data_IF_346968070156
#
_entry.id   IF_346968070156
#
_cell.length_a   1.000
_cell.length_b   1.000
_cell.length_c   1.000
_cell.angle_alpha   90.00
_cell.angle_beta   90.00
_cell.angle_gamma   90.00
#
_symmetry.space_group_name_H-M   'P 1'
#
loop_
_entity.id
_entity.type
_entity.pdbx_description
1 polymer ?
#
# COMPACT_ATOMS: atom_id res chain seq x y z
N UNK A 1 -2.70 12.52 12.27
CA UNK A 1 -3.28 10.99 12.26
C UNK A 1 -4.58 11.09 13.10
N UNK A 2 -4.90 11.88 13.88
CA UNK A 2 -6.51 11.59 14.65
C UNK A 2 -7.73 11.27 13.49
N UNK A 3 -7.55 11.96 11.87
CA UNK A 3 -8.84 11.48 11.45
C UNK A 3 -8.12 10.30 10.55
N UNK A 4 -7.17 9.98 10.30
CA UNK A 4 -6.74 8.48 9.82
C UNK A 4 -7.57 7.40 10.59
N UNK A 5 -7.25 7.46 12.11
CA UNK A 5 -7.69 7.10 12.94
C UNK A 5 -9.39 6.82 13.40
N UNK A 6 -9.75 7.93 13.34
CA UNK A 6 -11.54 7.56 12.92
C UNK A 6 -12.00 6.97 12.10
N UNK A 7 -11.18 7.54 11.24
CA UNK A 7 -11.86 6.29 9.71
C UNK A 7 -11.54 5.33 10.10
N UNK A 8 -10.37 4.54 10.37
CA UNK A 8 -10.27 3.36 10.62
C UNK A 8 -10.65 2.51 11.71
N UNK A 9 -11.57 2.92 12.31
CA UNK A 9 -12.37 2.91 13.55
C UNK A 9 -13.76 2.20 13.14
N UNK A 10 -14.24 2.49 12.12
CA UNK A 10 -15.27 1.97 11.01
C UNK A 10 -14.80 0.63 10.24
N UNK A 11 -15.65 -0.48 10.40
CA UNK A 11 -15.37 -1.23 9.86
C UNK A 11 -15.34 -1.38 8.68
N UNK A 12 -16.09 -0.55 7.77
CA UNK A 12 -16.43 -0.74 6.51
C UNK A 12 -15.62 0.77 5.54
N UNK A 13 -14.56 0.79 6.66
CA UNK A 13 -13.30 1.56 5.96
C UNK A 13 -12.55 0.63 5.27
N UNK A 14 -11.32 0.76 4.24
CA UNK A 14 -10.33 0.08 3.81
C UNK A 14 -9.38 1.30 3.10
N UNK A 15 -7.79 1.02 3.54
CA UNK A 15 -6.77 1.97 2.90
C UNK A 15 -6.26 0.94 2.17
N UNK A 16 -5.89 2.06 0.76
CA UNK A 16 -5.30 1.85 -0.44
C UNK A 16 -4.20 2.26 -0.09
N UNK A 17 -2.89 1.35 -0.27
CA UNK A 17 -1.63 1.55 -0.61
C UNK A 17 -1.09 1.96 -1.67
N UNK A 18 -1.16 3.59 -1.95
CA UNK A 18 -1.05 4.31 -3.37
C UNK A 18 -0.50 5.60 -2.82
N UNK A 19 0.25 6.11 -4.05
CA UNK A 19 0.48 7.68 -4.24
C UNK A 19 1.80 7.81 -3.14
N UNK A 20 2.48 6.85 -2.36
CA UNK A 20 3.23 7.06 -1.50
C UNK A 20 4.56 7.55 -1.89
N UNK A 21 5.10 6.84 -3.33
CA UNK A 21 6.03 7.13 -3.64
C UNK A 21 6.55 8.60 -4.34
N UNK A 22 5.40 8.66 -4.94
CA UNK A 22 5.04 10.60 -5.51
C UNK A 22 5.19 11.66 -4.75
N UNK A 23 5.33 11.42 -3.41
CA UNK A 23 5.86 12.46 -2.10
C UNK A 23 7.17 12.36 -1.85
N UNK A 24 8.19 11.13 -2.05
CA UNK A 24 9.31 10.69 -1.97
C UNK A 24 10.71 11.93 -2.59
N UNK A 25 11.64 11.94 -2.17
CA UNK A 25 12.51 12.53 -2.43
C UNK A 25 12.71 12.41 -4.41
N UNK A 26 12.86 12.96 -5.06
CA UNK A 26 13.05 12.26 -6.37
C UNK A 26 14.48 12.15 -6.12
N UNK A 27 14.87 11.14 -7.30
CA UNK A 27 16.59 10.59 -7.22
C UNK A 27 17.15 10.29 -5.91
N UNK A 28 16.30 9.93 -4.84
CA UNK A 28 17.70 9.76 -3.66
C UNK A 28 16.66 9.06 -2.74
N UNK A 29 15.53 8.71 -3.17
CA UNK A 29 14.36 7.55 -2.23
C UNK A 29 15.13 6.28 -1.92
N UNK A 30 14.67 5.55 -1.05
CA UNK A 30 15.01 4.28 -1.15
C UNK A 30 13.37 3.83 -0.69
N UNK A 31 13.27 2.26 -0.48
CA UNK A 31 12.17 1.57 0.26
C UNK A 31 12.27 1.74 1.52
N UNK A 32 13.19 1.97 2.13
CA UNK A 32 12.89 2.16 3.49
C UNK A 32 12.34 3.51 3.94
N UNK A 33 12.58 4.34 2.83
CA UNK A 33 11.77 5.86 3.31
C UNK A 33 10.37 5.47 3.18
N UNK A 34 9.89 4.76 2.32
CA UNK A 34 8.22 4.54 2.22
C UNK A 34 7.95 3.70 3.75
N UNK A 35 8.35 3.00 3.77
CA UNK A 35 8.30 1.53 4.65
C UNK A 35 7.46 2.28 6.20
N UNK A 36 7.71 3.46 6.92
CA UNK A 36 7.10 3.96 8.35
C UNK A 36 5.90 4.02 7.72
N UNK A 37 5.37 4.82 6.31
CA UNK A 37 4.06 5.39 6.83
C UNK A 37 3.03 3.65 5.84
N UNK A 38 3.73 3.22 5.33
CA UNK A 38 2.98 1.78 4.52
C UNK A 38 2.77 1.15 5.82
N UNK A 39 3.51 0.40 6.80
CA UNK A 39 3.34 -0.14 8.15
C UNK A 39 2.38 1.08 9.37
N UNK A 40 2.23 2.30 8.98
CA UNK A 40 1.69 3.17 9.75
C UNK A 40 0.14 2.80 9.11
N UNK A 41 -0.14 2.76 8.30
CA UNK A 41 -1.28 2.52 7.54
C UNK A 41 -1.65 1.17 7.81
N UNK A 42 -0.70 0.37 8.14
CA UNK A 42 -1.28 -1.17 8.11
C UNK A 42 -1.55 -1.79 9.45
N UNK A 43 -0.71 -0.56 10.32
CA UNK A 43 -1.07 -1.05 11.80
C UNK A 43 -2.41 -0.38 12.11
N UNK A 44 -2.53 0.49 11.36
CA UNK A 44 -3.80 1.44 11.61
C UNK A 44 -5.24 0.64 11.34
N UNK A 45 -5.02 0.38 9.96
CA UNK A 45 -6.24 -0.56 9.28
C UNK A 45 -6.46 -1.74 9.67
N UNK A 46 -5.41 -3.03 9.61
CA UNK A 46 -5.02 -4.08 9.77
C UNK A 46 -4.92 -4.23 8.07
N UNK A 47 -4.29 -5.54 8.50
CA UNK A 47 -3.69 -6.15 6.74
C UNK A 47 -4.91 -6.55 5.42
N UNK A 48 -6.22 -7.33 6.73
CA UNK A 48 -7.69 -7.28 5.79
C UNK A 48 -7.88 -6.10 5.25
N UNK A 49 -7.80 -4.98 5.87
CA UNK A 49 -8.16 -4.04 5.06
C UNK A 49 -7.53 -2.98 4.28
N UNK A 50 -6.22 -3.45 3.92
CA UNK A 50 -5.28 -2.41 3.13
C UNK A 50 -4.79 -3.41 1.78
N UNK A 51 -5.15 -2.37 0.74
CA UNK A 51 -4.01 -3.39 -0.61
C UNK A 51 -3.43 -2.09 -1.62
N UNK A 52 -2.88 -2.55 -2.47
CA UNK A 52 -1.72 -2.10 -3.40
C UNK A 52 -2.77 -1.30 -4.14
N UNK A 53 -1.91 0.06 -4.79
CA UNK A 53 -2.63 0.80 -5.47
C UNK A 53 -1.62 1.38 -6.69
N UNK A 54 -1.31 1.56 -7.67
CA UNK A 54 0.10 1.87 -8.84
C UNK A 54 0.13 3.31 -8.19
N UNK A 55 -0.85 4.44 -8.19
CA UNK A 55 -1.41 5.53 -8.64
C UNK A 55 -0.55 5.97 -9.95
N UNK A 56 -0.97 5.03 -10.47
CA UNK A 56 -0.06 5.55 -12.41
C UNK A 56 -1.14 6.36 -12.74
N UNK A 57 -0.70 7.87 -13.52
CA UNK A 57 0.71 7.89 -13.87
C UNK A 57 1.59 8.92 -12.50
N UNK A 58 0.51 9.27 -11.99
CA UNK A 58 1.48 10.57 -10.73
C UNK A 58 2.55 10.00 -9.98
N UNK A 59 2.38 8.21 -10.18
CA UNK A 59 3.97 8.05 -9.17
C UNK A 59 5.22 8.17 -10.15
N UNK A 60 4.60 8.38 -11.57
CA UNK A 60 6.25 8.88 -12.78
C UNK A 60 6.42 10.11 -12.33
N UNK A 61 6.03 11.01 -11.53
CA UNK A 61 6.70 12.47 -10.98
C UNK A 61 7.84 11.82 -9.76
N UNK A 62 8.13 10.60 -9.35
CA UNK A 62 9.20 10.23 -8.65
C UNK A 62 9.97 8.74 -9.01
N UNK A 63 8.93 8.09 -9.82
CA UNK A 63 9.66 7.00 -10.03
C UNK A 63 8.56 6.01 -11.03
N UNK A 64 9.15 5.03 -11.54
CA UNK A 64 8.43 4.48 -12.54
C UNK A 64 7.82 2.97 -11.79
N UNK A 65 6.72 2.79 -12.33
CA UNK A 65 5.76 1.93 -11.94
C UNK A 65 6.01 1.00 -11.06
N UNK A 66 7.26 0.42 -12.10
CA UNK A 66 7.95 -1.20 -12.06
C UNK A 66 8.60 -0.66 -10.48
N UNK A 67 9.39 0.25 -10.11
CA UNK A 67 9.91 0.61 -9.11
C UNK A 67 9.08 0.75 -7.47
N UNK A 68 7.92 1.43 -8.15
CA UNK A 68 7.08 1.36 -7.03
C UNK A 68 6.79 -0.06 -6.43
N UNK A 69 6.43 -0.39 -7.19
CA UNK A 69 6.06 -2.30 -7.15
C UNK A 69 6.95 -2.84 -6.44
N UNK A 70 8.19 -2.70 -6.98
CA UNK A 70 9.28 -3.12 -6.22
C UNK A 70 9.46 -3.28 -5.11
N UNK A 71 9.67 -1.79 -4.38
CA UNK A 71 10.16 -1.05 -3.24
C UNK A 71 8.87 -1.66 -2.30
N UNK A 72 8.06 -1.46 -2.69
CA UNK A 72 6.77 -2.37 -2.01
C UNK A 72 6.99 -3.81 -1.53
N UNK A 73 7.45 -4.58 -2.11
CA UNK A 73 7.55 -5.76 -2.37
C UNK A 73 8.70 -6.24 -1.45
N UNK A 74 9.91 -5.43 -1.72
CA UNK A 74 11.16 -5.36 -0.94
C UNK A 74 10.66 -5.03 0.83
N UNK A 75 9.73 -3.99 1.19
CA UNK A 75 9.21 -3.66 2.30
C UNK A 75 8.76 -4.55 3.19
N UNK A 76 7.61 -5.40 2.60
CA UNK A 76 7.08 -6.60 3.16
C UNK A 76 7.99 -7.70 2.50
N UNK A 77 9.13 -7.92 2.20
CA UNK A 77 9.55 -9.73 2.13
C UNK A 77 9.58 -10.52 3.04
N UNK A 78 9.42 -10.01 4.28
CA UNK A 78 9.80 -10.72 5.34
C UNK A 78 8.15 -11.08 6.07
N UNK A 79 7.22 -10.73 5.12
CA UNK A 79 5.86 -10.84 5.58
C UNK A 79 5.18 -12.50 5.18
N UNK A 80 4.53 -13.49 5.80
CA UNK A 80 4.00 -14.64 5.41
C UNK A 80 3.35 -14.18 3.87
N UNK A 81 3.72 -15.39 2.78
CA UNK A 81 3.23 -15.40 1.33
C UNK A 81 1.32 -14.85 1.48
N UNK A 82 0.66 -15.45 2.77
CA UNK A 82 -0.41 -15.35 2.78
C UNK A 82 -1.02 -13.52 2.90
N UNK A 83 0.06 -13.13 3.70
CA UNK A 83 -0.39 -11.69 3.94
C UNK A 83 0.02 -10.91 2.81
N UNK A 84 1.19 -11.48 2.26
CA UNK A 84 2.00 -10.29 0.62
C UNK A 84 0.76 -10.50 0.16
N UNK A 85 0.06 -11.79 0.11
CA UNK A 85 -1.25 -12.09 -1.21
C UNK A 85 -2.28 -11.00 -0.93
N UNK A 86 -2.76 -10.74 0.19
CA UNK A 86 -4.07 -10.13 1.09
C UNK A 86 -3.50 -8.86 0.37
N UNK A 87 -2.10 -8.24 0.71
CA UNK A 87 -1.89 -6.41 0.30
C UNK A 87 -2.01 -6.78 -1.11
N UNK A 88 -1.38 -7.31 -2.06
CA UNK A 88 -1.44 -7.36 -3.08
C UNK A 88 -2.59 -7.59 -4.35
N UNK A 89 -3.56 -8.22 -3.72
CA UNK A 89 -4.28 -9.12 -4.72
C UNK A 89 -6.12 -9.22 -3.83
N UNK A 90 -6.06 -10.27 -2.97
CA UNK A 90 -6.96 -10.96 -2.30
C UNK A 90 -7.80 -9.85 -1.82
N UNK A 91 -7.51 -8.81 -0.90
CA UNK A 91 -8.39 -7.63 -0.29
C UNK A 91 -9.26 -6.79 -1.71
N UNK A 92 -8.07 -6.26 -2.72
CA UNK A 92 -8.76 -6.02 -4.17
C UNK A 92 -9.65 -6.49 -3.97
N UNK A 93 -9.58 -7.60 -4.70
CA UNK A 93 -10.80 -9.00 -5.33
C UNK A 93 -11.98 -8.48 -4.31
N UNK A 94 -11.80 -9.19 -2.81
CA UNK A 94 -12.76 -9.05 -1.63
C UNK A 94 -13.56 -7.43 -1.83
N UNK A 95 -12.78 -6.83 -1.73
CA UNK A 95 -13.78 -5.04 -1.39
C UNK A 95 -14.12 -4.73 -2.88
N UNK A 96 -13.74 -4.85 -4.03
CA UNK A 96 -13.94 -4.26 -5.16
C UNK A 96 -15.53 -5.84 -6.24
N UNK A 97 -15.16 -6.89 -5.45
CA UNK A 97 -16.38 -7.89 -5.83
C UNK A 97 -15.93 -8.23 -7.22
N UNK A 98 -14.85 -8.25 -7.75
CA UNK A 98 -14.17 -8.49 -8.75
C UNK A 98 -14.36 -10.09 -9.21
N UNK A 99 -13.86 -10.77 -10.23
CA UNK A 99 -13.50 -12.09 -10.48
C UNK A 99 -11.96 -12.14 -10.59
N UNK A 100 -11.28 -12.79 -9.54
CA UNK A 100 -10.08 -13.18 -9.46
C UNK A 100 -10.15 -14.83 -11.09
N UNK A 101 -9.01 -14.26 -11.90
CA UNK A 101 -8.80 -14.96 -13.05
C UNK A 101 -7.57 -16.21 -12.39
#
# INVERSE_FOLDING_TARGET
>A
LKGMKAAAARSNTFCKISGIVATAKPNAWKPSDLAEVIFLCIDTFGIDRCFFGGDWPVCTLTAPLADWISALKEIVKDKPLDWQKKLFHDNAVRVYKVQSK
#
